data_IF_289397302196
#
_entry.id   IF_289397302196
#
_cell.length_a   1.000
_cell.length_b   1.000
_cell.length_c   1.000
_cell.angle_alpha   90.00
_cell.angle_beta   90.00
_cell.angle_gamma   90.00
#
_symmetry.space_group_name_H-M   'P 1'
#
loop_
_entity.id
_entity.type
_entity.pdbx_description
1 polymer ?
#
# COMPACT_ATOMS: atom_id res chain seq x y z
N UNK A 1 7.54 18.44 14.21
CA UNK A 1 9.13 17.39 13.83
C UNK A 1 9.70 17.10 14.81
N UNK A 2 10.00 16.25 15.53
CA UNK A 2 11.31 15.52 16.16
C UNK A 2 12.14 15.62 15.61
N UNK A 3 13.17 16.54 16.53
CA UNK A 3 14.57 16.43 16.01
C UNK A 3 15.07 15.20 15.55
N UNK A 4 15.90 15.13 14.69
CA UNK A 4 16.41 13.77 13.84
C UNK A 4 17.59 13.05 15.16
N UNK A 5 17.14 12.19 15.83
CA UNK A 5 18.43 11.38 16.58
C UNK A 5 19.24 11.24 15.89
N UNK A 6 20.66 11.34 15.52
CA UNK A 6 21.84 11.35 15.06
C UNK A 6 22.56 10.17 15.90
N UNK A 7 22.60 8.99 16.04
CA UNK A 7 23.23 8.30 16.49
C UNK A 7 24.75 7.81 15.70
N UNK A 8 25.79 8.01 16.19
CA UNK A 8 27.15 7.73 15.51
C UNK A 8 28.07 6.24 16.15
N UNK A 9 28.45 5.41 15.41
CA UNK A 9 29.28 4.36 15.79
C UNK A 9 30.86 4.33 15.51
N UNK A 10 31.40 4.13 15.92
CA UNK A 10 32.99 3.81 15.42
C UNK A 10 33.54 2.55 15.95
N UNK A 11 34.39 1.97 14.81
CA UNK A 11 34.68 0.78 14.96
C UNK A 11 36.43 0.92 14.55
N UNK A 12 37.11 -0.17 15.25
CA UNK A 12 38.37 -0.27 14.92
C UNK A 12 38.24 -1.85 14.47
N UNK A 13 39.21 -1.96 13.37
CA UNK A 13 39.18 -3.54 12.69
C UNK A 13 40.64 -4.11 13.18
N UNK A 14 40.46 -4.93 14.02
CA UNK A 14 41.46 -6.15 14.31
C UNK A 14 41.54 -7.02 12.87
N UNK A 15 42.67 -7.85 13.81
CA UNK A 15 42.68 -9.03 12.50
C UNK A 15 41.78 -10.11 12.73
N UNK A 16 40.76 -10.32 13.35
CA UNK A 16 40.22 -11.14 13.63
C UNK A 16 38.53 -10.90 12.87
N UNK A 17 38.42 -9.54 12.65
CA UNK A 17 37.51 -9.15 11.09
C UNK A 17 37.64 -8.81 10.25
N UNK A 18 39.21 -9.18 9.71
CA UNK A 18 39.68 -8.52 8.30
C UNK A 18 39.18 -9.67 7.74
N UNK A 19 38.81 -9.92 6.19
CA UNK A 19 38.51 -10.05 5.13
C UNK A 19 37.05 -10.30 4.94
N UNK A 20 36.38 -10.08 6.70
CA UNK A 20 34.56 -10.07 6.30
C UNK A 20 34.29 -8.76 5.31
N UNK A 21 33.05 -8.98 4.60
CA UNK A 21 32.31 -8.22 4.18
C UNK A 21 32.03 -6.97 5.33
N UNK A 22 31.97 -5.80 5.19
CA UNK A 22 31.38 -4.47 5.79
C UNK A 22 29.68 -4.47 6.28
N UNK A 23 29.06 -5.04 4.94
CA UNK A 23 27.66 -4.90 5.26
C UNK A 23 26.97 -6.23 6.55
N UNK A 24 28.19 -7.94 6.63
CA UNK A 24 27.94 -8.68 7.43
C UNK A 24 28.40 -7.90 8.83
N UNK A 25 29.93 -7.60 8.98
CA UNK A 25 30.35 -6.48 10.40
C UNK A 25 28.99 -5.61 10.89
N UNK A 26 28.91 -4.68 10.20
CA UNK A 26 27.68 -4.12 11.15
C UNK A 26 26.47 -4.20 11.25
N UNK A 27 26.24 -5.45 10.61
CA UNK A 27 24.91 -5.93 10.90
C UNK A 27 25.09 -6.64 11.91
N UNK A 28 26.41 -7.31 12.54
CA UNK A 28 26.71 -8.03 13.83
C UNK A 28 27.01 -7.12 15.43
N UNK A 29 27.08 -6.20 14.84
CA UNK A 29 28.03 -5.08 15.74
C UNK A 29 26.63 -3.96 15.81
N UNK A 30 25.81 -3.74 14.92
CA UNK A 30 24.74 -3.20 15.33
C UNK A 30 23.31 -3.72 15.44
N UNK A 31 22.72 -4.52 16.30
CA UNK A 31 21.75 -5.21 16.27
C UNK A 31 20.46 -4.56 16.30
N UNK A 32 20.40 -3.44 16.44
CA UNK A 32 19.11 -2.62 16.11
C UNK A 32 18.24 -2.10 14.80
N UNK A 33 19.88 -2.98 13.77
CA UNK A 33 19.52 -2.52 12.55
C UNK A 33 19.05 -3.63 11.54
N UNK A 34 18.47 -3.97 10.83
CA UNK A 34 17.83 -4.82 10.11
C UNK A 34 18.97 -5.00 8.54
N UNK A 35 19.18 -5.59 8.10
CA UNK A 35 20.24 -5.82 6.75
C UNK A 35 19.67 -5.07 6.27
N UNK A 36 18.62 -4.59 5.97
CA UNK A 36 18.11 -3.87 4.74
C UNK A 36 18.18 -2.28 5.23
N UNK A 37 18.26 -2.03 6.20
CA UNK A 37 18.49 -0.79 7.14
C UNK A 37 19.76 -0.45 6.56
N UNK A 38 21.22 -1.42 6.92
CA UNK A 38 22.38 -1.20 7.01
C UNK A 38 22.48 -1.48 5.51
N UNK A 39 22.21 -1.63 4.77
CA UNK A 39 22.34 -1.55 3.56
C UNK A 39 21.65 0.16 2.48
N UNK A 40 20.75 0.45 3.70
CA UNK A 40 20.80 1.78 2.95
C UNK A 40 21.79 2.72 3.52
N UNK A 41 22.71 2.53 4.43
CA UNK A 41 23.33 3.79 4.92
C UNK A 41 24.66 3.91 3.98
N UNK A 42 24.67 2.94 3.07
CA UNK A 42 25.72 2.94 2.26
C UNK A 42 25.11 3.85 0.97
N UNK A 43 23.94 3.54 0.64
CA UNK A 43 23.34 4.39 -0.89
C UNK A 43 23.26 6.16 0.00
N UNK A 44 23.17 6.17 1.73
CA UNK A 44 23.11 7.34 1.94
C UNK A 44 24.25 8.33 2.15
N UNK A 45 25.43 7.57 1.82
CA UNK A 45 26.70 7.98 2.48
C UNK A 45 27.08 8.15 4.06
N UNK A 46 26.49 7.33 5.01
CA UNK A 46 26.31 7.51 6.32
C UNK A 46 27.52 6.72 6.67
N UNK A 47 28.46 6.00 5.77
CA UNK A 47 29.40 4.79 5.94
C UNK A 47 30.56 5.43 5.60
N UNK A 48 31.58 5.32 6.09
CA UNK A 48 33.03 5.92 6.04
C UNK A 48 33.86 4.73 6.43
N UNK A 49 34.95 4.57 6.00
CA UNK A 49 36.38 3.89 6.22
C UNK A 49 37.59 4.67 5.91
N UNK A 50 38.03 4.72 7.02
CA UNK A 50 39.08 5.46 6.97
C UNK A 50 38.74 7.30 6.72
N UNK A 51 37.81 7.58 7.09
CA UNK A 51 37.33 8.91 6.94
C UNK A 51 36.83 9.38 5.53
N UNK A 52 36.63 8.13 4.62
CA UNK A 52 36.22 8.05 3.13
C UNK A 52 35.06 7.52 2.70
N UNK A 53 33.95 8.65 2.50
CA UNK A 53 32.82 7.38 2.00
C UNK A 53 32.86 6.24 1.42
N UNK A 54 32.17 5.01 2.36
CA UNK A 54 32.16 3.95 1.70
C UNK A 54 31.00 3.59 0.92
N UNK A 55 30.89 3.51 -0.53
CA UNK A 55 29.70 3.04 -1.11
C UNK A 55 29.41 1.86 -1.27
N UNK A 56 30.69 0.58 -1.23
CA UNK A 56 30.87 -0.22 -1.52
C UNK A 56 30.37 -1.44 -0.04
N UNK A 57 28.76 -1.83 -0.50
CA UNK A 57 28.25 -2.89 0.51
C UNK A 57 29.33 -3.99 0.75
N UNK A 58 30.32 -4.68 -0.04
CA UNK A 58 30.65 -5.97 0.03
C UNK A 58 32.17 -5.68 0.25
N UNK A 59 32.84 -4.26 0.44
CA UNK A 59 33.69 -4.12 1.16
C UNK A 59 34.69 -4.91 1.79
N UNK A 60 35.60 -5.64 1.89
CA UNK A 60 36.50 -6.72 2.79
C UNK A 60 37.08 -5.31 3.57
N UNK A 61 37.26 -5.49 4.53
CA UNK A 61 37.61 -5.06 6.16
C UNK A 61 38.99 -5.90 6.12
N UNK A 62 40.19 -4.78 6.28
CA UNK A 62 41.01 -4.86 6.57
C UNK A 62 41.92 -4.46 7.78
N UNK A 63 42.86 -5.11 8.75
CA UNK A 63 43.15 -4.83 9.55
C UNK A 63 43.90 -3.33 9.93
N UNK A 64 43.22 -2.83 11.13
CA UNK A 64 43.54 -1.14 11.11
C UNK A 64 42.87 -0.12 10.23
N UNK A 65 41.62 -0.80 9.79
CA UNK A 65 40.42 -0.37 9.03
C UNK A 65 39.68 0.84 10.51
N UNK A 66 39.49 2.03 10.49
CA UNK A 66 38.20 2.68 11.24
C UNK A 66 37.08 3.06 10.05
N UNK A 67 35.73 2.23 10.96
CA UNK A 67 34.93 2.65 10.44
C UNK A 67 34.24 3.47 11.40
N UNK A 68 33.03 4.47 10.48
CA UNK A 68 32.58 5.72 11.19
C UNK A 68 31.04 4.80 10.28
N UNK A 69 30.04 5.40 11.37
CA UNK A 69 28.76 5.02 10.76
C UNK A 69 28.02 6.20 11.65
N UNK A 70 27.26 7.17 10.84
CA UNK A 70 26.02 7.87 11.16
C UNK A 70 24.76 7.99 11.14
N UNK A 71 24.16 7.36 11.78
CA UNK A 71 22.63 6.71 11.79
C UNK A 71 22.00 8.24 11.97
N UNK A 72 21.38 8.36 11.13
CA UNK A 72 20.26 9.70 10.78
C UNK A 72 18.92 8.93 11.01
N UNK A 73 18.53 8.76 12.39
CA UNK A 73 17.45 8.07 12.38
C UNK A 73 16.38 9.57 12.28
N UNK A 74 15.81 9.54 10.95
CA UNK A 74 14.57 10.85 10.92
C UNK A 74 13.59 9.98 11.98
N UNK A 75 13.18 10.75 12.73
CA UNK A 75 12.14 10.13 13.90
C UNK A 75 11.01 9.71 13.16
N UNK A 76 10.96 8.48 13.33
CA UNK A 76 9.19 7.72 13.36
C UNK A 76 8.38 8.96 12.92
N UNK A 77 8.18 8.92 11.84
CA UNK A 77 6.82 9.99 11.63
C UNK A 77 5.72 9.53 12.17
N UNK A 78 5.40 9.85 13.45
CA UNK A 78 4.15 9.79 14.22
C UNK A 78 2.91 10.54 13.68
N UNK A 79 1.93 10.21 12.68
CA UNK A 79 0.77 10.72 12.80
C UNK A 79 0.13 11.20 14.05
N UNK A 80 -0.22 12.29 13.85
CA UNK A 80 -1.01 13.41 14.68
C UNK A 80 -2.56 12.74 14.46
N UNK A 81 -3.42 13.06 15.40
CA UNK A 81 -4.62 13.11 15.14
C UNK A 81 -5.23 14.75 14.89
N UNK A 82 -6.13 14.21 13.64
CA UNK A 82 -6.95 15.34 12.45
C UNK A 82 -8.59 15.02 12.92
N UNK A 83 -9.29 16.16 13.09
CA UNK A 83 -10.43 16.31 12.99
C UNK A 83 -10.83 16.42 11.44
N UNK A 84 -11.06 15.31 11.11
CA UNK A 84 -11.86 14.92 9.60
C UNK A 84 -13.10 13.81 10.01
N UNK A 85 -13.98 14.33 9.28
CA UNK A 85 -15.14 13.50 9.26
C UNK A 85 -14.48 12.05 8.41
N UNK A 86 -15.10 11.10 9.06
CA UNK A 86 -15.47 9.67 8.55
C UNK A 86 -16.60 9.54 7.93
N UNK A 87 -17.24 8.56 7.24
CA UNK A 87 -18.53 7.91 7.25
C UNK A 87 -18.30 6.68 7.39
N UNK A 88 -18.69 6.25 8.81
CA UNK A 88 -18.77 4.74 9.32
C UNK A 88 -19.84 3.96 9.54
N UNK A 89 -19.67 2.90 8.50
CA UNK A 89 -20.80 1.74 8.28
C UNK A 89 -21.03 1.36 8.79
N UNK A 90 -20.03 0.97 10.37
CA UNK A 90 -20.20 -0.12 11.10
C UNK A 90 -18.82 0.13 12.06
N UNK A 91 -19.35 0.50 13.61
CA UNK A 91 -18.23 0.23 14.52
C UNK A 91 -18.88 -0.33 16.15
N UNK A 92 -17.81 -1.15 16.17
CA UNK A 92 -18.14 -1.64 17.54
C UNK A 92 -16.63 -1.32 18.54
N UNK A 93 -16.29 -2.17 19.59
CA UNK A 93 -15.18 -2.54 20.16
C UNK A 93 -13.97 -3.02 19.61
N UNK A 94 -14.13 -3.90 18.38
CA UNK A 94 -12.91 -4.22 18.16
C UNK A 94 -12.46 -3.84 16.58
N UNK A 95 -13.59 -3.00 15.69
CA UNK A 95 -13.46 -3.04 14.60
C UNK A 95 -14.38 -1.51 14.11
N UNK A 96 -13.86 -1.02 13.00
CA UNK A 96 -14.45 0.08 12.62
C UNK A 96 -14.57 -0.07 10.94
N UNK A 97 -15.57 -0.50 10.34
CA UNK A 97 -15.54 -0.28 8.63
C UNK A 97 -15.95 0.94 8.25
N UNK A 98 -15.52 1.64 7.32
CA UNK A 98 -15.41 3.17 6.68
C UNK A 98 -15.41 2.86 4.77
N UNK A 99 -16.69 3.65 4.64
CA UNK A 99 -16.56 4.17 3.26
C UNK A 99 -15.67 5.20 3.02
N UNK A 100 -14.78 5.13 2.70
CA UNK A 100 -13.78 5.88 2.04
C UNK A 100 -13.58 6.41 1.16
N UNK A 101 -13.77 7.97 1.53
CA UNK A 101 -13.57 9.10 0.49
C UNK A 101 -12.90 8.90 -0.75
N UNK A 102 -12.54 9.42 -1.98
CA UNK A 102 -11.81 8.82 -3.08
C UNK A 102 -10.79 10.37 -2.84
N UNK A 103 -9.78 10.34 -2.83
CA UNK A 103 -8.36 11.32 -2.67
C UNK A 103 -8.19 11.11 -1.37
N UNK A 104 -8.55 10.41 -0.73
CA UNK A 104 -8.16 10.35 0.63
C UNK A 104 -6.61 8.71 0.75
N UNK A 105 -5.83 9.20 1.07
CA UNK A 105 -4.89 8.64 1.78
C UNK A 105 -4.77 7.85 2.94
N UNK A 106 -4.79 6.23 3.03
CA UNK A 106 -5.13 5.35 3.79
C UNK A 106 -4.14 5.60 4.97
N UNK A 107 -2.83 5.90 5.08
CA UNK A 107 -1.99 5.87 5.81
C UNK A 107 -0.69 7.09 5.17
N UNK A 108 0.02 7.96 6.27
CA UNK A 108 1.19 8.62 6.07
C UNK A 108 1.83 7.62 5.10
N UNK A 109 2.82 8.93 4.17
CA UNK A 109 3.56 8.84 3.13
C UNK A 109 4.37 9.75 2.81
N UNK A 110 5.34 9.43 1.63
CA UNK A 110 6.00 10.74 1.16
C UNK A 110 4.98 11.31 0.44
N UNK A 111 5.32 12.66 0.79
CA UNK A 111 3.91 13.77 0.16
C UNK A 111 2.91 13.43 0.30
N UNK A 112 2.69 12.89 1.71
CA UNK A 112 0.93 12.73 2.50
C UNK A 112 1.04 12.57 3.75
N UNK A 113 1.80 13.34 4.22
CA UNK A 113 2.34 13.18 5.53
C UNK A 113 0.99 14.08 6.89
N UNK A 114 0.07 14.35 6.33
CA UNK A 114 -1.55 14.36 6.99
C UNK A 114 -2.49 14.53 6.62
N UNK A 115 -3.88 14.70 6.77
CA UNK A 115 -5.01 14.35 5.95
C UNK A 115 -5.61 13.27 5.38
N UNK A 116 -4.86 12.22 6.20
CA UNK A 116 -4.90 10.86 6.11
C UNK A 116 -6.07 10.38 6.81
N UNK A 117 -6.52 8.76 6.38
CA UNK A 117 -7.72 7.78 7.08
C UNK A 117 -6.96 7.72 8.43
N UNK A 118 -5.83 7.52 8.81
CA UNK A 118 -4.72 7.46 10.14
C UNK A 118 -5.01 8.50 11.17
N UNK A 119 -5.26 9.52 10.42
CA UNK A 119 -4.90 10.73 10.92
C UNK A 119 -6.42 11.20 11.87
N UNK A 120 -7.60 10.67 10.97
CA UNK A 120 -8.83 10.94 10.97
C UNK A 120 -9.27 9.49 12.44
N UNK A 121 -8.88 9.08 12.45
CA UNK A 121 -9.02 7.41 12.93
C UNK A 121 -8.56 7.97 14.67
N UNK A 122 -7.06 8.39 14.68
CA UNK A 122 -6.19 8.90 15.74
C UNK A 122 -7.62 9.82 16.73
N UNK A 123 -7.76 10.35 15.99
CA UNK A 123 -8.90 11.75 16.41
C UNK A 123 -10.26 10.81 16.81
N UNK A 124 -10.74 10.32 16.34
CA UNK A 124 -11.98 9.39 16.69
C UNK A 124 -12.03 8.70 17.95
N UNK A 125 -11.01 7.42 17.17
CA UNK A 125 -10.62 6.25 18.41
C UNK A 125 -9.56 6.30 19.40
N UNK A 126 -8.83 7.71 19.36
CA UNK A 126 -8.49 8.21 20.04
C UNK A 126 -6.91 7.08 20.13
N UNK A 127 -6.17 7.69 21.34
CA UNK A 127 -4.48 7.36 21.53
C UNK A 127 -4.23 5.61 21.76
N UNK A 128 -5.44 4.59 22.15
CA UNK A 128 -5.41 3.51 22.36
C UNK A 128 -4.93 3.12 20.74
N UNK A 129 -5.33 3.47 19.76
CA UNK A 129 -5.20 3.18 18.18
C UNK A 129 -3.55 2.68 18.05
N UNK A 130 -2.95 3.39 18.74
CA UNK A 130 -1.27 3.91 18.28
C UNK A 130 -0.43 2.51 18.96
N UNK A 131 -1.04 1.66 19.94
CA UNK A 131 -0.54 0.44 20.14
C UNK A 131 -0.74 -0.98 18.89
N UNK A 132 -1.54 -0.89 17.98
CA UNK A 132 -2.28 -1.14 17.21
C UNK A 132 -1.43 -1.26 16.11
N UNK A 133 -0.29 -2.59 15.67
CA UNK A 133 0.53 -2.17 13.87
C UNK A 133 1.62 -1.51 14.31
N UNK A 134 1.92 -0.78 13.19
CA UNK A 134 3.13 -0.09 13.06
C UNK A 134 2.79 1.03 13.46
N UNK A 135 3.85 1.69 13.80
CA UNK A 135 4.02 3.75 14.72
C UNK A 135 3.10 4.48 13.34
N UNK A 136 3.16 4.54 12.46
CA UNK A 136 3.13 4.84 11.26
C UNK A 136 1.20 5.01 10.29
N UNK A 137 0.51 3.77 10.99
CA UNK A 137 -0.34 2.91 10.61
C UNK A 137 -1.02 2.20 11.27
N UNK A 138 -1.10 3.02 12.48
CA UNK A 138 -2.10 2.17 13.82
C UNK A 138 -3.28 1.70 13.34
N UNK A 139 -3.30 0.75 13.41
CA UNK A 139 -4.90 -0.41 13.09
C UNK A 139 -5.10 -0.89 11.85
N UNK A 140 -4.40 0.12 10.44
CA UNK A 140 -4.78 -0.56 9.92
C UNK A 140 -4.25 -1.85 9.52
N UNK A 141 -5.30 -2.84 8.76
CA UNK A 141 -4.68 -4.43 8.30
C UNK A 141 -4.64 -4.58 6.62
N UNK A 142 -5.38 -3.62 6.10
CA UNK A 142 -5.31 -3.78 4.62
C UNK A 142 -5.24 -2.05 4.20
N UNK A 143 -5.56 -2.35 2.92
CA UNK A 143 -5.44 -0.82 2.13
C UNK A 143 -6.28 -0.25 0.77
N UNK A 144 -6.46 0.67 0.29
CA UNK A 144 -7.03 1.04 -1.10
C UNK A 144 -6.39 2.13 -1.64
N UNK A 145 -6.00 2.30 -2.46
CA UNK A 145 -5.38 3.19 -3.01
C UNK A 145 -5.96 4.83 -2.86
N UNK A 146 -5.58 5.78 -2.94
CA UNK A 146 -5.54 7.41 -2.60
C UNK A 146 -7.32 7.53 -3.40
N UNK A 147 -7.26 7.05 -4.64
CA UNK A 147 -8.37 7.86 -5.66
C UNK A 147 -9.10 6.45 -5.80
N UNK A 148 -9.04 5.31 -4.89
CA UNK A 148 -9.94 4.50 -4.86
C UNK A 148 -10.99 5.14 -3.63
N UNK A 149 -12.30 4.90 -3.73
CA UNK A 149 -13.27 4.79 -2.94
C UNK A 149 -13.54 3.78 -2.51
N UNK A 150 -14.52 3.86 -1.55
CA UNK A 150 -15.29 2.65 -1.10
C UNK A 150 -14.77 1.88 0.28
N UNK A 151 -15.10 0.88 0.85
CA UNK A 151 -14.96 0.06 2.16
C UNK A 151 -14.04 -0.62 2.44
N UNK A 152 -13.12 -0.26 3.56
CA UNK A 152 -12.14 -0.81 4.17
C UNK A 152 -12.40 -0.80 5.94
N UNK A 153 -12.19 -2.16 6.22
CA UNK A 153 -12.09 -2.37 7.66
C UNK A 153 -10.61 -1.89 8.61
N UNK A 154 -10.98 -1.39 9.96
CA UNK A 154 -9.47 -0.70 10.72
C UNK A 154 -10.12 -1.77 12.07
N UNK A 155 -8.52 -2.12 12.39
CA UNK A 155 -8.84 -2.59 14.08
C UNK A 155 -8.75 -2.11 15.41
N UNK A 156 -9.39 -1.92 15.92
CA UNK A 156 -9.67 -0.84 17.24
C UNK A 156 -9.25 -1.58 18.80
N UNK A 157 -8.93 -2.99 18.40
CA UNK A 157 -8.30 -3.93 19.03
C UNK A 157 -7.59 -4.27 18.97
N UNK A 158 -5.98 -5.30 20.01
CA UNK A 158 -5.53 -6.22 19.75
C UNK A 158 -5.90 -7.98 18.94
N UNK A 159 -6.87 -7.74 19.37
CA UNK A 159 -7.88 -9.40 19.50
C UNK A 159 -8.26 -9.02 17.96
N UNK A 160 -8.56 -8.00 17.65
CA UNK A 160 -9.20 -7.75 16.07
C UNK A 160 -7.93 -7.39 15.12
N UNK A 161 -6.82 -6.94 15.26
CA UNK A 161 -5.44 -6.31 14.76
C UNK A 161 -4.73 -7.54 14.65
N UNK A 162 -5.20 -9.03 14.79
CA UNK A 162 -4.18 -9.96 15.14
C UNK A 162 -4.82 -11.05 13.92
N UNK A 163 -6.46 -11.18 14.40
CA UNK A 163 -7.42 -12.25 13.57
C UNK A 163 -7.68 -11.50 12.23
N UNK A 164 -7.82 -9.71 11.95
CA UNK A 164 -7.63 -9.73 10.21
C UNK A 164 -6.49 -9.83 9.86
N UNK A 165 -5.46 -9.11 10.01
CA UNK A 165 -4.01 -9.69 10.04
C UNK A 165 -3.85 -11.22 9.13
N UNK A 166 -4.15 -11.85 10.41
CA UNK A 166 -4.39 -13.89 9.65
C UNK A 166 -4.93 -13.52 8.58
N UNK A 167 -6.86 -13.46 8.72
CA UNK A 167 -7.39 -13.45 7.39
C UNK A 167 -7.39 -12.72 6.21
N UNK A 168 -6.31 -11.60 6.14
CA UNK A 168 -5.73 -10.71 4.93
C UNK A 168 -4.62 -11.70 4.81
N UNK A 169 -3.80 -12.58 5.46
CA UNK A 169 -2.87 -13.30 5.47
C UNK A 169 -3.37 -14.66 4.33
N UNK A 170 -4.02 -15.20 5.20
CA UNK A 170 -4.85 -16.58 4.50
C UNK A 170 -5.72 -16.15 3.27
N UNK A 171 -5.96 -14.96 2.84
CA UNK A 171 -6.99 -14.64 1.48
C UNK A 171 -8.42 -15.16 1.59
N UNK A 172 -8.52 -15.34 3.17
CA UNK A 172 -10.03 -15.69 3.72
C UNK A 172 -10.96 -14.35 3.41
N UNK A 173 -10.55 -13.22 3.22
CA UNK A 173 -11.33 -11.93 3.46
C UNK A 173 -12.14 -11.85 2.02
N UNK A 174 -13.20 -11.47 1.45
CA UNK A 174 -13.96 -12.01 0.40
C UNK A 174 -13.80 -10.17 -0.06
N UNK A 175 -13.61 -9.96 -1.18
CA UNK A 175 -13.41 -7.82 -1.36
C UNK A 175 -13.64 -7.71 -3.10
N UNK A 176 -14.80 -7.37 -2.99
CA UNK A 176 -15.58 -6.90 -4.65
C UNK A 176 -14.95 -5.41 -4.94
N UNK A 177 -14.68 -5.03 -6.09
CA UNK A 177 -14.40 -3.58 -6.50
C UNK A 177 -15.46 -3.53 -8.05
N UNK A 178 -16.02 -2.77 -8.27
CA UNK A 178 -16.52 -2.24 -9.31
C UNK A 178 -15.17 -1.20 -10.20
N UNK A 179 -15.36 -1.35 -11.20
CA UNK A 179 -14.13 -0.51 -12.21
C UNK A 179 -14.89 -0.70 -13.49
N UNK A 180 -14.52 0.72 -14.23
CA UNK A 180 -14.83 1.32 -15.46
C UNK A 180 -13.32 1.04 -15.85
N UNK A 181 -13.58 0.19 -16.94
CA UNK A 181 -12.64 0.39 -18.42
C UNK A 181 -12.10 0.57 -19.09
N UNK A 182 -11.42 0.40 -20.02
CA UNK A 182 -11.39 0.69 -21.63
C UNK A 182 -10.82 -0.55 -22.13
N UNK A 183 -11.54 -0.71 -23.42
CA UNK A 183 -11.15 -1.73 -24.26
C UNK A 183 -12.25 -3.14 -23.76
N UNK A 184 -12.85 -3.79 -24.73
CA UNK A 184 -14.28 -4.50 -24.97
C UNK A 184 -13.61 -6.06 -24.55
N UNK A 185 -13.95 -7.06 -23.80
CA UNK A 185 -13.84 -8.02 -23.35
C UNK A 185 -14.35 -9.24 -24.32
N UNK A 186 -13.56 -10.19 -24.87
CA UNK A 186 -13.79 -11.11 -25.15
C UNK A 186 -14.84 -11.97 -24.75
N UNK A 187 -14.90 -12.39 -23.45
CA UNK A 187 -15.39 -13.12 -22.24
C UNK A 187 -16.23 -12.24 -21.57
N UNK A 188 -17.09 -12.55 -21.25
CA UNK A 188 -17.85 -12.14 -20.13
C UNK A 188 -17.24 -12.26 -18.32
N UNK A 189 -16.06 -12.75 -18.57
CA UNK A 189 -15.17 -13.34 -16.79
C UNK A 189 -14.20 -13.76 -17.66
N UNK A 190 -13.07 -13.53 -16.47
CA UNK A 190 -11.91 -14.05 -16.49
C UNK A 190 -10.89 -13.89 -15.43
N UNK A 191 -9.66 -14.48 -15.32
CA UNK A 191 -8.98 -14.55 -14.07
C UNK A 191 -7.23 -13.82 -14.63
N UNK A 192 -6.77 -13.38 -13.99
CA UNK A 192 -5.36 -12.84 -14.23
C UNK A 192 -4.89 -13.40 -12.85
N UNK A 193 -3.65 -14.25 -12.78
CA UNK A 193 -2.97 -14.91 -12.52
C UNK A 193 -1.24 -14.32 -12.76
N UNK A 194 -0.94 -13.13 -12.23
CA UNK A 194 0.21 -12.79 -12.81
C UNK A 194 1.11 -11.76 -11.29
N UNK A 195 1.90 -12.44 -11.01
CA UNK A 195 2.86 -11.91 -9.64
C UNK A 195 3.23 -10.13 -9.78
N UNK A 196 3.10 -9.67 -9.04
CA UNK A 196 3.40 -7.85 -8.84
C UNK A 196 4.60 -7.69 -8.27
N UNK A 197 5.48 -7.21 -8.95
CA UNK A 197 6.67 -6.56 -7.97
C UNK A 197 6.60 -4.76 -8.22
N UNK A 198 7.94 -3.87 -8.01
CA UNK A 198 8.18 -2.68 -7.83
C UNK A 198 8.62 -2.79 -9.52
N UNK A 199 8.08 -1.09 -10.24
CA UNK A 199 8.49 -1.30 -11.49
C UNK A 199 9.89 -0.63 -11.05
N UNK A 200 10.76 -1.32 -12.05
CA UNK A 200 12.16 -0.45 -11.83
C UNK A 200 12.82 0.56 -12.41
N UNK A 201 12.09 1.08 -12.98
CA UNK A 201 11.89 2.81 -13.86
C UNK A 201 11.01 3.82 -13.08
N UNK A 202 9.71 3.37 -12.47
CA UNK A 202 9.39 4.27 -12.14
C UNK A 202 8.83 3.96 -10.23
N UNK A 203 9.30 4.62 -9.52
CA UNK A 203 8.99 4.17 -8.04
C UNK A 203 7.65 4.26 -7.77
N UNK A 204 6.38 4.71 -8.44
CA UNK A 204 5.39 5.02 -8.05
C UNK A 204 4.41 3.92 -8.68
N UNK A 205 4.33 3.44 -9.38
CA UNK A 205 4.48 2.04 -10.36
C UNK A 205 4.96 1.03 -9.96
N UNK A 206 4.07 0.11 -10.01
CA UNK A 206 4.24 -1.66 -9.87
C UNK A 206 3.95 -2.48 -11.25
N UNK A 207 4.65 -2.99 -11.61
CA UNK A 207 4.62 -4.16 -12.64
C UNK A 207 4.22 -5.30 -12.39
N UNK A 208 3.86 -5.95 -13.55
CA UNK A 208 4.17 -7.52 -13.90
C UNK A 208 5.20 -8.24 -13.53
N UNK A 209 5.56 -9.27 -13.04
CA UNK A 209 6.78 -9.65 -13.00
C UNK A 209 7.94 -8.78 -12.42
N UNK A 210 7.54 -7.10 -11.66
CA UNK A 210 8.68 -6.12 -11.62
C UNK A 210 9.58 -6.58 -10.13
N UNK A 211 10.50 -5.91 -9.89
CA UNK A 211 11.29 -6.22 -8.72
C UNK A 211 10.87 -6.65 -7.37
N UNK A 212 11.11 -7.81 -6.83
CA UNK A 212 10.68 -8.75 -5.75
C UNK A 212 9.01 -8.82 -5.71
N UNK A 213 9.13 -9.88 -7.03
CA UNK A 213 7.28 -10.22 -7.23
C UNK A 213 6.69 -10.87 -6.46
N UNK A 214 5.49 -10.36 -5.82
CA UNK A 214 4.84 -11.54 -5.41
C UNK A 214 3.09 -12.20 -6.26
N UNK A 215 3.51 -13.31 -5.76
CA UNK A 215 1.61 -13.91 -6.30
C UNK A 215 0.25 -13.00 -6.20
N UNK A 216 -0.15 -12.26 -7.39
CA UNK A 216 -1.25 -11.55 -7.40
C UNK A 216 -1.93 -12.07 -8.25
N UNK A 217 -4.05 -12.24 -7.79
CA UNK A 217 -4.82 -13.31 -8.42
C UNK A 217 -5.74 -12.16 -8.40
N UNK A 218 -6.49 -11.70 -9.73
CA UNK A 218 -7.98 -11.00 -9.91
C UNK A 218 -8.66 -11.40 -10.91
N UNK A 219 -10.26 -12.10 -10.29
CA UNK A 219 -10.82 -12.69 -11.15
C UNK A 219 -11.58 -11.25 -11.34
N UNK A 220 -12.39 -11.71 -12.84
CA UNK A 220 -13.30 -10.37 -13.30
C UNK A 220 -14.56 -11.08 -13.50
N UNK A 221 -15.83 -10.20 -13.71
CA UNK A 221 -16.84 -10.44 -14.33
C UNK A 221 -17.67 -9.08 -14.92
N UNK A 222 -17.58 -9.30 -15.99
CA UNK A 222 -18.27 -8.32 -16.67
C UNK A 222 -19.42 -7.90 -16.75
N UNK A 223 -20.07 -6.51 -16.04
CA UNK A 223 -21.40 -6.47 -15.85
C UNK A 223 -22.08 -5.45 -16.81
N UNK A 224 -21.84 -5.01 -17.25
CA UNK A 224 -21.82 -4.04 -18.52
C UNK A 224 -21.20 -3.40 -19.42
N UNK A 225 -21.61 -3.55 -20.57
CA UNK A 225 -20.92 -3.17 -22.19
C UNK A 225 -21.43 -1.65 -22.42
N UNK A 226 -20.64 -0.82 -22.65
CA UNK A 226 -20.52 0.34 -23.52
C UNK A 226 -20.13 0.90 -24.62
N UNK A 227 -19.87 -0.03 -25.93
CA UNK A 227 -19.16 0.02 -26.78
C UNK A 227 -17.56 -0.48 -26.30
N UNK A 228 -16.66 0.80 -26.72
CA UNK A 228 -15.30 0.62 -25.86
C UNK A 228 -15.14 1.11 -24.81
N UNK A 229 -16.33 1.12 -23.48
CA UNK A 229 -16.06 0.99 -22.12
C UNK A 229 -16.59 -0.07 -20.99
N UNK A 230 -16.36 -0.33 -20.37
CA UNK A 230 -17.08 -1.51 -19.96
C UNK A 230 -16.98 -1.89 -18.36
N UNK A 231 -18.19 -1.99 -17.80
CA UNK A 231 -18.24 -1.97 -16.12
C UNK A 231 -17.88 -3.35 -15.97
N UNK A 232 -17.00 -3.52 -14.82
CA UNK A 232 -16.35 -5.02 -14.41
C UNK A 232 -16.80 -5.09 -12.86
N UNK A 233 -17.14 -5.97 -12.10
CA UNK A 233 -16.99 -6.50 -11.11
C UNK A 233 -15.52 -7.28 -10.97
N UNK A 234 -14.59 -6.62 -10.16
CA UNK A 234 -13.15 -7.29 -10.01
C UNK A 234 -13.47 -7.74 -8.52
N UNK A 235 -12.44 -9.24 -8.83
CA UNK A 235 -12.63 -9.62 -7.43
C UNK A 235 -11.36 -10.32 -6.97
N UNK A 236 -10.94 -9.96 -5.86
CA UNK A 236 -9.77 -9.90 -5.22
C UNK A 236 -9.47 -11.33 -4.22
N UNK A 237 -8.50 -12.03 -4.84
CA UNK A 237 -7.74 -13.11 -3.91
C UNK A 237 -7.00 -12.30 -3.06
N UNK A 238 -5.61 -11.84 -3.15
CA UNK A 238 -4.98 -11.27 -2.97
C UNK A 238 -5.02 -9.68 -2.57
N UNK A 239 -4.15 -9.17 -2.63
CA UNK A 239 -4.10 -7.43 -2.35
C UNK A 239 -2.54 -6.71 -2.22
N UNK A 240 -2.29 -6.97 -3.30
CA UNK A 240 -1.02 -6.10 -3.73
C UNK A 240 -1.13 -4.63 -4.34
N UNK A 241 -0.22 -3.73 -4.25
CA UNK A 241 -0.67 -2.81 -3.87
C UNK A 241 -0.47 -2.43 -5.38
N UNK A 242 -1.60 -1.14 -6.08
CA UNK A 242 -2.40 -1.27 -7.29
C UNK A 242 -2.87 -2.63 -8.16
N UNK A 243 -2.93 -3.47 -7.37
CA UNK A 243 -3.63 -4.37 -8.07
C UNK A 243 -4.09 -4.91 -9.48
N UNK A 244 -5.46 -4.41 -9.04
CA UNK A 244 -6.47 -4.42 -10.15
C UNK A 244 -5.90 -3.62 -11.77
N UNK A 245 -5.57 -2.48 -10.91
CA UNK A 245 -4.84 -1.67 -12.09
C UNK A 245 -3.76 -2.09 -13.08
N UNK A 246 -2.90 -2.59 -12.54
CA UNK A 246 -1.53 -3.30 -13.04
C UNK A 246 -2.09 -4.49 -14.00
N UNK A 247 -3.20 -5.28 -13.18
CA UNK A 247 -3.22 -6.20 -13.64
C UNK A 247 -4.37 -6.08 -14.54
N UNK A 248 -5.84 -5.32 -14.76
CA UNK A 248 -6.13 -4.74 -15.93
C UNK A 248 -4.90 -4.39 -17.60
N UNK A 249 -4.54 -3.14 -16.74
CA UNK A 249 -3.47 -2.93 -17.75
C UNK A 249 -2.86 -3.77 -18.48
N UNK A 250 -2.83 -5.16 -17.75
CA UNK A 250 -1.00 -5.96 -18.23
C UNK A 250 -2.08 -7.02 -19.22
N UNK A 251 -3.38 -6.73 -19.45
CA UNK A 251 -4.32 -7.64 -20.05
C UNK A 251 -5.05 -6.53 -21.53
N UNK A 252 -4.84 -5.74 -21.01
CA UNK A 252 -5.22 -4.63 -22.60
C UNK A 252 -6.79 -3.69 -21.68
N UNK A 253 -6.63 -3.68 -20.55
CA UNK A 253 -8.51 -3.02 -20.07
C UNK A 253 -7.79 -2.24 -19.18
N UNK A 254 -7.04 -0.93 -19.39
CA UNK A 254 -6.39 -0.06 -18.60
C UNK A 254 -7.48 0.64 -18.06
N UNK A 255 -8.04 1.07 -16.49
CA UNK A 255 -9.05 1.94 -15.86
C UNK A 255 -9.10 3.28 -16.72
N UNK A 256 -10.40 3.45 -16.23
CA UNK A 256 -11.21 4.62 -17.26
C UNK A 256 -10.20 5.42 -16.13
N UNK A 257 -9.84 6.73 -16.08
CA UNK A 257 -9.14 8.13 -15.36
C UNK A 257 -7.80 7.51 -14.71
N UNK A 258 -7.49 6.47 -15.06
CA UNK A 258 -6.14 6.24 -14.48
C UNK A 258 -4.69 6.56 -15.17
N UNK A 259 -4.45 7.79 -15.07
CA UNK A 259 -3.27 8.42 -15.39
C UNK A 259 -1.93 8.06 -15.41
N UNK A 260 -1.66 7.04 -14.00
CA UNK A 260 -0.66 6.11 -13.73
C UNK A 260 -0.38 4.84 -14.72
N UNK A 261 -1.42 4.49 -14.86
CA UNK A 261 -1.00 2.95 -16.04
C UNK A 261 -1.38 2.92 -17.76
N UNK A 262 -2.69 3.94 -17.56
CA UNK A 262 -3.52 4.31 -18.43
C UNK A 262 -2.94 5.34 -19.40
N UNK A 263 -3.79 6.13 -20.84
CA UNK A 263 -3.83 7.02 -21.16
C UNK A 263 -3.56 8.37 -20.06
N UNK A 264 -2.17 9.00 -20.55
CA UNK A 264 -1.79 10.40 -19.84
C UNK A 264 -3.07 11.54 -20.17
N UNK A 265 -3.82 11.42 -21.53
CA UNK A 265 -4.56 12.27 -22.12
C UNK A 265 -6.50 11.11 -21.68
N UNK A 266 -6.98 11.56 -20.85
CA UNK A 266 -8.25 10.68 -19.93
C UNK A 266 -9.24 11.66 -21.01
N UNK A 267 -9.82 10.63 -22.09
CA UNK A 267 -11.12 11.66 -22.50
C UNK A 267 -12.08 11.38 -21.97
N UNK A 268 -12.38 10.93 -20.73
CA UNK A 268 -13.20 10.51 -19.35
C UNK A 268 -13.46 12.16 -18.67
N UNK A 269 -12.04 12.87 -18.33
CA UNK A 269 -11.82 13.90 -17.80
C UNK A 269 -12.38 13.57 -15.99
N UNK A 270 -12.34 12.06 -15.43
CA UNK A 270 -11.62 11.65 -14.62
C UNK A 270 -10.31 11.87 -13.50
N UNK A 271 -10.44 12.66 -12.63
CA UNK A 271 -9.38 13.13 -11.37
C UNK A 271 -8.81 11.69 -11.03
N UNK A 272 -8.42 10.69 -11.94
CA UNK A 272 -7.80 9.53 -11.37
C UNK A 272 -8.87 8.20 -11.46
N UNK A 273 -8.03 7.05 -11.42
CA UNK A 273 -9.40 5.53 -11.73
C UNK A 273 -10.57 5.43 -11.39
N UNK A 274 -11.08 5.13 -11.86
CA UNK A 274 -12.99 4.97 -12.24
C UNK A 274 -12.97 3.45 -11.09
N UNK A 275 -13.04 3.85 -9.86
CA UNK A 275 -12.54 2.26 -8.89
C UNK A 275 -13.47 2.23 -7.64
N UNK A 276 -13.84 1.45 -7.20
CA UNK A 276 -14.81 1.55 -5.96
C UNK A 276 -14.88 0.31 -5.25
N UNK A 277 -14.36 0.22 -3.97
CA UNK A 277 -14.24 -1.03 -2.97
C UNK A 277 -15.90 -0.93 -2.53
N UNK A 278 -16.68 -2.13 -3.83
CA UNK A 278 -18.16 -2.13 -3.38
C UNK A 278 -18.57 -3.14 -2.32
N UNK A 279 -17.30 -4.49 -1.55
CA UNK A 279 -17.74 -5.31 -1.03
C UNK A 279 -16.92 -5.64 -0.10
N UNK A 280 -16.93 -6.05 1.64
CA UNK A 280 -16.13 -6.52 2.33
C UNK A 280 -16.77 -7.58 3.45
N UNK A 281 -16.25 -8.79 3.11
CA UNK A 281 -16.67 -10.09 3.88
C UNK A 281 -15.94 -10.18 4.67
N UNK A 282 -15.99 -10.83 5.83
CA UNK A 282 -14.65 -11.52 6.82
C UNK A 282 -15.58 -12.10 8.38
N UNK A 283 -14.73 -12.84 9.07
CA UNK A 283 -14.94 -13.14 9.90
C UNK A 283 -14.91 -12.25 11.52
N UNK A 284 -15.85 -12.05 11.81
CA UNK A 284 -15.50 -11.06 13.16
C UNK A 284 -14.87 -11.61 14.22
N UNK A 285 -14.04 -10.93 14.46
CA UNK A 285 -12.55 -11.24 15.71
C UNK A 285 -13.17 -11.70 16.55
N UNK A 286 -14.05 -11.04 17.39
CA UNK A 286 -14.82 -11.66 18.74
C UNK A 286 -15.60 -12.32 18.51
N UNK A 287 -16.81 -12.35 17.73
CA UNK A 287 -18.47 -13.36 17.99
C UNK A 287 -17.79 -14.57 16.90
N UNK A 288 -16.98 -14.60 16.01
CA UNK A 288 -16.59 -15.87 15.29
C UNK A 288 -17.22 -16.02 13.82
N UNK A 289 -18.53 -14.87 13.75
CA UNK A 289 -19.54 -15.22 13.13
C UNK A 289 -19.00 -14.46 11.76
N UNK A 290 -19.45 -14.85 10.59
CA UNK A 290 -19.03 -14.06 8.92
C UNK A 290 -20.03 -12.84 9.30
N UNK A 291 -19.63 -11.45 8.92
CA UNK A 291 -20.27 -10.05 8.35
C UNK A 291 -19.51 -9.58 7.17
N UNK A 292 -21.04 -9.03 6.67
CA UNK A 292 -20.22 -8.16 5.76
C UNK A 292 -20.87 -7.02 5.45
N UNK A 293 -20.44 -6.12 4.49
CA UNK A 293 -20.61 -4.72 4.42
C UNK A 293 -20.60 -4.29 2.79
N UNK A 294 -21.84 -3.45 2.01
CA UNK A 294 -21.53 -3.58 1.13
C UNK A 294 -21.27 -1.40 1.17
N UNK A 295 -21.16 -0.90 -0.09
CA UNK A 295 -21.10 0.46 -0.03
C UNK A 295 -21.61 0.17 -1.42
N UNK A 296 -22.94 1.32 -1.71
CA UNK A 296 -22.99 1.81 -3.32
C UNK A 296 -21.70 2.80 -3.95
N UNK A 297 -21.86 3.19 -5.20
CA UNK A 297 -20.98 3.85 -6.01
C UNK A 297 -21.35 5.04 -5.95
N UNK A 298 -20.10 6.03 -5.18
CA UNK A 298 -20.36 7.43 -5.32
C UNK A 298 -20.62 8.45 -6.50
N UNK A 299 -21.34 9.46 -6.65
CA UNK A 299 -21.38 10.05 -7.38
C UNK A 299 -20.67 10.29 -8.78
N UNK A 300 -19.23 10.32 -7.94
CA UNK A 300 -18.57 10.48 -9.17
C UNK A 300 -18.10 9.10 -10.27
N UNK A 301 -18.50 8.18 -9.66
CA UNK A 301 -18.35 6.70 -10.42
C UNK A 301 -19.26 6.53 -11.17
N UNK A 302 -20.96 7.11 -10.57
CA UNK A 302 -21.91 7.34 -11.12
C UNK A 302 -22.30 7.94 -12.47
N UNK A 303 -21.84 9.22 -12.17
CA UNK A 303 -21.09 10.24 -13.58
C UNK A 303 -20.93 9.62 -14.37
N UNK A 304 -19.56 8.75 -14.20
CA UNK A 304 -18.86 8.13 -15.04
C UNK A 304 -19.25 7.19 -16.00
N UNK A 305 -20.36 6.43 -15.35
CA UNK A 305 -21.00 5.57 -16.20
C UNK A 305 -22.01 5.78 -17.14
N UNK A 306 -22.83 7.09 -16.43
CA UNK A 306 -23.72 7.50 -17.50
C UNK A 306 -23.12 8.28 -18.29
N UNK A 307 -22.16 8.62 -18.43
CA UNK A 307 -21.07 8.94 -19.42
C UNK A 307 -20.83 8.40 -20.82
N UNK A 308 -20.24 6.88 -20.00
CA UNK A 308 -19.92 6.05 -20.97
C UNK A 308 -21.48 4.79 -21.61
N UNK A 309 -22.24 5.56 -20.84
CA UNK A 309 -24.09 5.27 -21.29
C UNK A 309 -24.14 6.67 -22.74
N UNK A 310 -24.00 7.27 -22.40
CA UNK A 310 -23.91 8.31 -23.38
C UNK A 310 -23.27 8.34 -24.51
N UNK A 311 -21.86 7.69 -24.21
CA UNK A 311 -20.82 7.85 -25.20
C UNK A 311 -20.93 6.44 -26.26
N UNK A 312 -21.80 5.50 -25.70
CA UNK A 312 -22.49 4.54 -26.74
C UNK A 312 -23.88 4.34 -26.95
N UNK A 313 -24.32 5.91 -26.85
CA UNK A 313 -26.13 6.19 -27.46
C UNK A 313 -26.94 5.18 -26.89
N UNK A 314 -26.60 4.68 -25.93
CA UNK A 314 -27.38 4.13 -24.67
C UNK A 314 -28.36 4.94 -23.69
N UNK A 315 -29.24 4.94 -23.67
CA UNK A 315 -30.24 5.94 -22.58
C UNK A 315 -30.55 5.13 -21.11
#
# INVERSE_FOLDING_TARGET
>A
MSEAKVTKYSFSIDSSDAGKRIDAYLGSKIEELSRSQIQKLFSKQEVLVNSTICEEKKYKLKTGDSIEVTISVEGEYIPEAEKIELDIVYEDEDIIVIDKPRGMVVHPGAGNYSGTLVNALLYHVGENLRALGETDRPGIVHRIDKDTSGILVVAKSKLAFDSLKEQFSEHSIKRWYYALVYNNFADDSGEIDKPIGRDSKNRLRRAIDGENPKRALTRYEVMERFGNIVLIKAILETGRTHQIRVHLTSIGHPLVGDTLYGSKKDRFGADGQILHATHLEFIHPRTGKSISFDSEPPEYFTKAVEKAKRLAGLK
#
